data_IF_930044947153
#
_entry.id   IF_930044947153
#
_cell.length_a   1.000
_cell.length_b   1.000
_cell.length_c   1.000
_cell.angle_alpha   90.00
_cell.angle_beta   90.00
_cell.angle_gamma   90.00
#
_symmetry.space_group_name_H-M   'P 1'
#
loop_
_entity.id
_entity.type
_entity.pdbx_description
1 polymer ?
#
# COMPACT_ATOMS: atom_id res chain seq x y z
N UNK A 1 -3.34 -11.37 -9.31
CA UNK A 1 -2.56 -10.35 -8.09
C UNK A 1 -1.82 -11.73 -7.52
N UNK A 2 -0.60 -11.56 -7.43
CA UNK A 2 0.24 -12.97 -6.64
C UNK A 2 0.14 -12.34 -5.07
N UNK A 3 0.00 -13.24 -4.17
CA UNK A 3 -0.07 -13.20 -2.62
C UNK A 3 1.42 -12.39 -2.09
N UNK A 4 1.64 -11.38 -0.94
CA UNK A 4 2.23 -11.02 -0.17
C UNK A 4 3.65 -12.13 -0.27
N UNK A 5 3.39 -12.66 0.23
CA UNK A 5 3.99 -14.41 0.52
C UNK A 5 4.87 -14.91 -0.55
N UNK A 6 4.57 -14.24 -2.21
CA UNK A 6 5.56 -14.80 -2.65
C UNK A 6 6.62 -14.10 -3.11
N UNK A 7 7.63 -14.95 -3.83
CA UNK A 7 8.96 -14.22 -4.09
C UNK A 7 9.28 -12.95 -4.39
N UNK A 8 9.56 -12.14 -4.14
CA UNK A 8 9.77 -10.53 -4.41
C UNK A 8 10.81 -10.04 -5.25
N UNK A 9 11.39 -9.28 -6.31
CA UNK A 9 12.38 -8.63 -6.62
C UNK A 9 12.62 -7.57 -6.09
N UNK A 10 11.95 -6.64 -5.31
CA UNK A 10 12.20 -5.93 -4.40
C UNK A 10 10.83 -5.17 -4.15
N UNK A 11 11.51 -4.14 -2.92
CA UNK A 11 10.23 -3.45 -2.51
C UNK A 11 10.62 -1.78 -2.02
N UNK A 12 9.73 -1.16 -2.58
CA UNK A 12 9.98 0.30 -2.68
C UNK A 12 8.76 0.60 -0.81
N UNK A 13 10.11 1.60 -0.68
CA UNK A 13 9.56 2.15 0.54
C UNK A 13 9.69 3.98 0.69
N UNK A 14 8.35 4.49 0.86
CA UNK A 14 8.73 5.62 0.84
C UNK A 14 9.29 6.54 2.81
N UNK A 15 10.03 7.29 2.05
CA UNK A 15 10.96 8.16 3.00
C UNK A 15 10.25 9.61 3.59
N UNK A 16 9.98 9.19 5.44
CA UNK A 16 9.46 10.79 5.76
C UNK A 16 10.32 12.19 5.16
N UNK A 17 9.59 12.88 3.94
CA UNK A 17 10.35 14.04 3.39
C UNK A 17 9.50 14.84 3.43
N UNK A 18 8.52 16.13 4.60
CA UNK A 18 7.51 16.90 4.43
C UNK A 18 8.00 17.07 5.86
N UNK A 19 8.58 18.26 6.65
CA UNK A 19 8.52 19.11 7.65
C UNK A 19 6.93 19.60 8.30
N UNK A 20 6.08 19.56 7.10
CA UNK A 20 4.85 20.25 7.62
C UNK A 20 3.74 18.91 7.38
N UNK A 21 4.16 17.89 6.83
CA UNK A 21 3.27 16.33 7.34
C UNK A 21 3.46 16.14 8.50
N UNK A 22 4.91 15.95 8.85
CA UNK A 22 5.44 15.38 10.20
C UNK A 22 5.80 15.99 11.41
N UNK A 23 5.97 17.61 11.35
CA UNK A 23 6.38 17.87 12.13
C UNK A 23 7.40 17.60 13.55
N UNK A 24 7.13 17.66 14.57
CA UNK A 24 8.33 17.47 15.75
C UNK A 24 8.50 16.19 15.70
N UNK A 25 7.94 14.87 15.05
CA UNK A 25 7.53 13.59 14.79
C UNK A 25 8.75 13.21 13.28
N UNK A 26 9.13 14.00 13.04
CA UNK A 26 10.19 14.05 11.43
C UNK A 26 11.16 13.35 11.44
N UNK A 27 12.01 13.47 12.37
CA UNK A 27 13.49 12.59 12.56
C UNK A 27 13.37 11.61 12.57
N UNK A 28 12.47 11.39 13.93
CA UNK A 28 12.25 9.81 14.42
C UNK A 28 11.71 9.06 13.35
N UNK A 29 10.62 9.59 12.88
CA UNK A 29 10.27 8.51 11.52
C UNK A 29 10.66 8.34 10.55
N UNK A 30 11.75 9.08 9.86
CA UNK A 30 13.05 9.18 9.52
C UNK A 30 14.34 7.86 9.60
N UNK A 31 13.87 7.76 11.40
CA UNK A 31 15.07 6.56 11.65
C UNK A 31 14.08 5.66 11.76
N UNK A 32 12.70 5.65 11.77
CA UNK A 32 12.46 4.69 12.09
C UNK A 32 12.25 3.28 10.49
N UNK A 33 11.72 4.74 9.52
CA UNK A 33 11.63 3.89 8.60
C UNK A 33 13.00 3.37 8.02
N UNK A 34 14.09 4.05 7.92
CA UNK A 34 15.41 4.02 7.87
C UNK A 34 15.57 2.23 8.49
N UNK A 35 15.56 2.05 10.17
CA UNK A 35 15.58 1.15 10.64
C UNK A 35 14.74 -0.25 9.93
N UNK A 36 13.29 -0.17 9.27
CA UNK A 36 12.90 -0.88 8.65
C UNK A 36 13.02 -1.39 7.03
N UNK A 37 14.05 -0.17 6.73
CA UNK A 37 14.34 -0.64 5.07
C UNK A 37 15.92 -1.66 5.41
N UNK A 38 16.33 -1.18 6.73
CA UNK A 38 17.53 -1.94 6.75
C UNK A 38 17.51 -3.11 7.30
N UNK A 39 16.29 -3.53 8.17
CA UNK A 39 15.90 -5.04 7.84
C UNK A 39 14.96 -5.76 6.91
N UNK A 40 14.68 -5.29 6.01
CA UNK A 40 13.69 -5.66 4.91
C UNK A 40 15.05 -6.24 3.96
N UNK A 41 16.23 -5.19 4.30
CA UNK A 41 17.93 -5.56 3.40
C UNK A 41 18.31 -6.40 3.70
N UNK A 42 18.73 -6.29 4.93
CA UNK A 42 18.72 -7.81 6.01
C UNK A 42 20.59 -7.26 5.70
N UNK A 43 21.16 -6.84 5.57
CA UNK A 43 22.74 -6.72 5.15
C UNK A 43 23.14 -7.23 4.11
N UNK A 44 21.74 -7.26 2.90
CA UNK A 44 22.30 -7.79 1.49
C UNK A 44 21.88 -9.32 1.74
N UNK A 45 21.05 -10.23 3.07
CA UNK A 45 20.28 -10.87 2.56
C UNK A 45 19.29 -11.14 2.71
N UNK A 46 17.95 -10.19 2.43
CA UNK A 46 17.07 -9.76 2.37
C UNK A 46 16.62 -9.50 0.85
N UNK A 47 15.68 -8.67 1.08
CA UNK A 47 15.13 -8.34 -0.51
C UNK A 47 16.36 -7.00 -0.60
N UNK A 48 16.32 -6.70 -2.26
CA UNK A 48 16.35 -5.31 -2.97
C UNK A 48 15.53 -4.79 -2.14
N UNK A 49 15.94 -3.54 -1.68
CA UNK A 49 15.37 -1.85 -1.07
C UNK A 49 15.50 -0.92 -2.12
N UNK A 50 14.45 0.30 -2.15
CA UNK A 50 14.41 1.31 -2.66
C UNK A 50 13.48 2.28 -1.90
N UNK A 51 14.71 2.87 -1.50
CA UNK A 51 14.30 4.20 -0.34
C UNK A 51 13.19 5.17 -1.37
N UNK A 52 12.50 5.62 -1.26
CA UNK A 52 11.94 6.86 -2.36
C UNK A 52 11.36 7.91 -1.43
N UNK A 53 12.91 9.02 -1.75
CA UNK A 53 12.64 10.40 -0.68
C UNK A 53 12.21 11.26 -1.90
N UNK A 54 11.06 12.28 -1.01
CA UNK A 54 10.83 13.26 -1.45
C UNK A 54 11.71 14.92 -2.10
N UNK A 55 12.64 14.68 -1.50
CA UNK A 55 13.66 15.53 -1.85
C UNK A 55 15.14 15.52 -1.50
N UNK A 56 15.75 16.58 -2.46
CA UNK A 56 17.27 15.98 -2.28
C UNK A 56 17.98 15.63 -1.03
N UNK A 57 17.47 16.90 0.34
CA UNK A 57 17.65 16.59 1.71
C UNK A 57 17.11 15.68 2.32
N UNK A 58 16.12 14.97 2.12
CA UNK A 58 15.35 13.61 2.37
C UNK A 58 16.44 12.51 1.91
N UNK A 59 17.24 12.29 0.67
CA UNK A 59 17.73 11.41 0.21
C UNK A 59 19.13 11.52 0.75
N UNK A 60 19.69 12.72 1.24
CA UNK A 60 20.95 12.77 1.75
C UNK A 60 20.77 12.26 3.49
N UNK A 61 19.48 12.25 4.29
CA UNK A 61 19.34 11.76 5.50
C UNK A 61 19.01 10.77 5.23
N UNK A 62 18.63 9.61 4.43
CA UNK A 62 18.26 8.21 3.99
C UNK A 62 20.08 7.48 3.71
N UNK A 63 20.65 8.40 3.03
CA UNK A 63 21.90 7.65 2.85
C UNK A 63 23.04 7.70 3.86
N UNK A 64 22.72 8.43 4.66
CA UNK A 64 23.36 8.48 6.70
C UNK A 64 22.65 7.30 7.15
N UNK A 65 21.47 6.95 6.55
CA UNK A 65 20.71 5.98 8.11
C UNK A 65 20.39 4.62 7.25
N UNK A 66 20.35 4.11 6.11
CA UNK A 66 20.50 3.22 5.70
C UNK A 66 21.47 2.69 5.00
N UNK A 67 21.56 1.31 4.78
CA UNK A 67 22.83 0.29 4.69
C UNK A 67 23.06 0.57 3.17
N UNK A 68 24.30 0.70 2.65
CA UNK A 68 25.04 0.94 1.69
C UNK A 68 24.48 0.11 0.68
N UNK A 69 23.86 -0.69 0.59
CA UNK A 69 23.28 -1.73 -0.22
C UNK A 69 21.43 -1.39 -0.99
N UNK A 70 21.28 -0.41 -0.20
CA UNK A 70 20.28 0.10 -0.44
C UNK A 70 19.98 1.28 -1.82
N UNK A 71 19.02 0.73 -2.76
CA UNK A 71 18.63 2.32 -3.83
C UNK A 71 18.19 3.36 -2.70
N UNK A 72 18.49 4.60 -2.86
CA UNK A 72 17.94 5.95 -2.92
C UNK A 72 17.46 6.54 -4.27
N UNK A 73 15.98 6.44 -4.39
CA UNK A 73 15.68 7.80 -5.70
C UNK A 73 15.08 8.28 -5.32
N UNK A 74 15.26 9.69 -5.76
CA UNK A 74 14.84 10.88 -5.46
C UNK A 74 13.75 11.40 -6.54
N UNK A 75 12.18 11.16 -5.63
CA UNK A 75 10.90 11.58 -6.16
C UNK A 75 10.05 12.49 -5.89
N UNK A 76 9.22 13.26 -6.78
CA UNK A 76 8.03 13.68 -5.79
C UNK A 76 7.18 12.39 -5.25
N UNK A 77 7.08 12.75 -4.04
CA UNK A 77 6.33 11.76 -3.44
C UNK A 77 5.64 12.82 -2.03
N UNK A 78 3.80 13.18 -1.53
CA UNK A 78 3.18 13.71 -1.09
C UNK A 78 3.79 13.00 0.67
N UNK A 79 3.45 12.24 0.62
CA UNK A 79 3.56 10.92 2.06
C UNK A 79 4.74 9.71 1.71
N UNK A 80 4.68 9.17 3.18
CA UNK A 80 5.35 7.30 2.68
C UNK A 80 4.60 6.39 2.25
N UNK A 81 3.13 6.66 2.08
CA UNK A 81 2.14 5.91 1.94
C UNK A 81 2.13 4.74 0.48
N UNK A 82 3.25 4.62 0.07
CA UNK A 82 3.09 4.03 -1.33
C UNK A 82 2.46 2.52 -1.41
N UNK A 83 2.17 2.02 -0.01
CA UNK A 83 1.28 0.87 -0.18
C UNK A 83 -0.42 0.82 -0.90
N UNK A 84 -0.61 2.67 -0.77
CA UNK A 84 -1.84 3.32 -1.31
C UNK A 84 -1.53 4.14 -2.27
N UNK A 85 -0.60 4.88 -2.97
CA UNK A 85 -0.33 5.48 -3.76
C UNK A 85 0.43 4.69 -5.04
N UNK A 86 1.53 3.61 -4.63
CA UNK A 86 1.75 2.55 -5.48
C UNK A 86 1.14 2.27 -6.27
N UNK A 87 1.93 1.55 -7.51
CA UNK A 87 1.34 0.73 -8.74
C UNK A 87 1.19 -0.85 -8.50
N UNK A 88 0.33 -1.30 -8.64
CA UNK A 88 -0.05 -3.20 -7.91
C UNK A 88 0.57 -3.92 -9.12
N UNK A 89 1.76 -4.57 -8.74
CA UNK A 89 1.95 -5.39 -9.56
C UNK A 89 1.52 -6.64 -9.99
N UNK A 90 0.89 -7.05 -11.05
CA UNK A 90 0.22 -8.34 -11.30
C UNK A 90 1.07 -9.18 -12.85
N UNK A 91 0.46 -10.34 -12.46
CA UNK A 91 0.70 -11.55 -13.89
C UNK A 91 -0.58 -11.17 -14.94
N UNK A 92 0.17 -11.21 -16.07
CA UNK A 92 -0.43 -11.06 -17.47
C UNK A 92 0.15 -12.19 -18.31
N UNK A 93 -0.53 -13.03 -18.23
CA UNK A 93 0.32 -14.40 -18.94
C UNK A 93 1.75 -14.59 -18.06
N UNK A 94 2.49 -15.04 -19.20
CA UNK A 94 3.83 -14.94 -18.39
C UNK A 94 4.57 -13.67 -18.21
N UNK A 95 3.65 -12.60 -18.54
CA UNK A 95 4.66 -11.02 -18.04
C UNK A 95 4.05 -10.77 -16.50
N UNK A 96 4.74 -9.65 -16.18
CA UNK A 96 4.30 -9.19 -15.15
C UNK A 96 3.79 -7.57 -15.52
N UNK A 97 2.46 -6.96 -15.47
CA UNK A 97 1.91 -5.49 -15.99
C UNK A 97 2.27 -4.90 -14.48
N UNK A 98 2.06 -3.56 -14.09
CA UNK A 98 1.91 -2.34 -13.29
C UNK A 98 0.11 -2.26 -13.60
N UNK A 99 -0.73 -2.25 -12.67
CA UNK A 99 -2.23 -1.46 -12.50
C UNK A 99 -1.65 -0.45 -11.62
N UNK A 100 -1.96 0.70 -12.43
CA UNK A 100 -1.93 1.73 -11.35
C UNK A 100 -3.38 2.92 -11.35
N UNK A 101 -4.13 2.58 -9.94
CA UNK A 101 -5.33 2.64 -9.69
C UNK A 101 -5.71 4.65 -9.60
N UNK A 102 -6.16 5.14 -9.35
CA UNK A 102 -6.28 6.56 -8.66
C UNK A 102 -6.35 6.69 -7.28
N UNK A 103 -5.40 7.78 -6.83
CA UNK A 103 -5.62 8.07 -5.76
C UNK A 103 -6.18 9.51 -5.48
N UNK A 104 -7.42 9.47 -4.44
CA UNK A 104 -7.57 10.93 -3.98
C UNK A 104 -7.48 11.02 -2.36
N UNK A 105 -6.48 10.71 -1.82
CA UNK A 105 -6.34 11.03 -0.20
C UNK A 105 -7.31 10.50 0.97
N UNK A 106 -7.27 8.90 0.33
CA UNK A 106 -8.20 8.45 1.27
C UNK A 106 -9.34 9.15 1.44
N UNK A 107 -10.38 9.56 0.53
CA UNK A 107 -11.70 10.77 0.36
C UNK A 107 -11.95 11.54 0.61
N UNK A 108 -10.28 12.22 -0.10
CA UNK A 108 -9.88 13.69 -0.34
C UNK A 108 -9.57 13.92 1.23
N UNK A 109 -9.39 13.47 2.06
CA UNK A 109 -8.61 13.97 3.28
C UNK A 109 -7.00 14.73 3.46
N UNK A 110 -6.71 14.17 2.19
CA UNK A 110 -5.55 14.97 1.84
C UNK A 110 -4.77 15.08 0.16
N UNK A 111 -4.54 15.73 0.28
CA UNK A 111 -3.94 16.59 -1.27
C UNK A 111 -2.80 16.89 -1.26
N UNK A 112 -1.96 15.76 -1.01
CA UNK A 112 -0.38 16.28 -1.40
C UNK A 112 0.26 16.31 -2.91
N UNK A 113 1.05 16.84 -3.32
CA UNK A 113 1.69 16.85 -4.91
C UNK A 113 2.84 15.05 -4.65
N UNK A 114 2.49 14.62 -5.93
CA UNK A 114 3.08 13.49 -6.25
C UNK A 114 2.75 12.15 -5.94
N UNK A 115 1.37 11.66 -4.80
CA UNK A 115 0.51 11.27 -4.62
C UNK A 115 -0.03 10.48 -5.49
N UNK A 116 -0.61 11.26 -6.62
CA UNK A 116 -1.46 10.50 -7.89
C UNK A 116 -0.43 10.36 -9.21
N UNK A 117 0.63 10.93 -8.86
CA UNK A 117 1.30 10.61 -9.87
C UNK A 117 2.88 9.29 -9.98
N UNK A 118 2.88 9.18 -8.50
CA UNK A 118 4.10 8.52 -8.03
C UNK A 118 4.13 6.70 -8.16
N UNK A 119 3.00 6.19 -8.75
CA UNK A 119 2.54 4.86 -8.72
C UNK A 119 3.18 4.74 -10.15
N UNK A 120 3.23 5.77 -11.02
CA UNK A 120 2.75 5.46 -12.57
C UNK A 120 4.72 5.66 -12.73
N UNK A 121 5.03 6.54 -11.93
CA UNK A 121 6.54 7.20 -12.08
C UNK A 121 7.52 5.40 -11.77
N UNK A 122 7.59 4.70 -10.59
CA UNK A 122 7.89 4.05 -9.92
C UNK A 122 7.89 2.38 -10.65
N UNK A 123 6.51 2.35 -11.74
CA UNK A 123 6.08 1.41 -12.85
C UNK A 123 7.11 1.48 -14.05
N UNK A 124 7.43 2.71 -14.10
CA UNK A 124 8.10 2.88 -15.51
C UNK A 124 9.58 2.78 -15.40
N UNK A 125 9.82 3.58 -13.98
CA UNK A 125 11.75 3.41 -13.60
C UNK A 125 11.98 1.68 -14.11
N UNK A 126 11.12 1.17 -13.15
CA UNK A 126 11.21 -0.61 -13.02
C UNK A 126 11.07 -1.68 -14.46
N UNK A 127 10.56 -0.79 -15.47
CA UNK A 127 10.40 -0.92 -16.66
C UNK A 127 8.84 -1.99 -17.15
N UNK A 128 7.97 -1.93 -16.01
CA UNK A 128 6.76 -2.33 -16.21
C UNK A 128 5.73 -1.68 -17.40
N UNK A 129 5.10 -2.79 -18.18
CA UNK A 129 4.17 -2.19 -18.98
C UNK A 129 2.26 -1.58 -17.99
N UNK A 130 2.68 -0.55 -18.20
CA UNK A 130 1.65 0.40 -17.02
C UNK A 130 0.03 0.39 -17.67
N UNK A 131 -0.89 0.00 -17.27
CA UNK A 131 -2.39 -0.13 -17.35
C UNK A 131 -2.68 0.86 -15.94
N UNK A 132 -3.45 1.79 -16.69
CA UNK A 132 -3.86 3.09 -15.67
C UNK A 132 -5.74 2.66 -15.60
N UNK A 133 -5.93 2.34 -14.49
CA UNK A 133 -7.63 2.34 -13.94
C UNK A 133 -8.34 3.62 -13.96
N UNK A 134 -9.35 3.68 -14.48
CA UNK A 134 -10.16 4.27 -14.29
C UNK A 134 -11.18 4.94 -12.86
N UNK A 135 -11.00 4.17 -11.81
CA UNK A 135 -11.14 4.50 -10.36
C UNK A 135 -10.29 4.22 -9.69
N UNK A 136 -10.97 4.74 -8.32
CA UNK A 136 -10.16 4.58 -7.10
C UNK A 136 -9.86 3.33 -6.21
N UNK A 137 -8.58 2.67 -6.04
CA UNK A 137 -8.64 1.87 -5.50
C UNK A 137 -6.90 1.87 -4.58
N UNK A 138 -6.78 2.11 -3.06
CA UNK A 138 -5.92 1.89 -2.31
C UNK A 138 -5.28 0.62 -2.19
N UNK A 139 -4.18 -0.28 -2.19
CA UNK A 139 -3.15 -1.24 -2.12
C UNK A 139 -3.51 -2.16 -0.92
N UNK A 140 -3.75 -0.93 0.91
CA UNK A 140 -4.12 -1.34 2.05
C UNK A 140 -5.52 -1.71 1.81
N UNK A 141 -6.36 -1.24 0.57
CA UNK A 141 -7.93 -1.98 1.13
C UNK A 141 -8.39 -3.31 0.27
N UNK A 142 -7.40 -3.96 -0.17
CA UNK A 142 -7.26 -5.55 -0.53
C UNK A 142 -6.26 -6.10 -0.25
N UNK A 143 -6.51 -7.49 0.24
CA UNK A 143 -5.51 -8.28 0.80
C UNK A 143 -5.45 -9.86 0.43
N UNK A 144 -4.63 -10.55 -0.34
CA UNK A 144 -4.71 -11.74 -1.40
C UNK A 144 -4.31 -13.13 -0.98
N UNK A 145 -4.94 -13.99 -1.52
CA UNK A 145 -4.00 -15.04 -1.21
C UNK A 145 -3.68 -15.91 -2.35
N UNK A 146 -3.52 -14.83 -3.18
CA UNK A 146 -2.88 -15.71 -4.52
C UNK A 146 -3.26 -16.86 -5.46
N UNK A 147 -4.62 -17.00 -4.73
CA UNK A 147 -5.23 -18.30 -5.67
C UNK A 147 -6.82 -17.67 -5.94
N UNK A 148 -6.85 -16.57 -6.32
CA UNK A 148 -7.84 -16.02 -6.76
C UNK A 148 -8.98 -15.41 -5.50
N UNK A 149 -8.63 -16.25 -4.05
CA UNK A 149 -9.40 -15.11 -3.05
C UNK A 149 -8.99 -14.14 -2.90
N UNK A 150 -9.95 -12.95 -2.30
CA UNK A 150 -9.24 -11.67 -1.50
C UNK A 150 -10.09 -11.04 -0.79
N UNK A 151 -10.17 -10.26 0.25
CA UNK A 151 -10.39 -9.99 1.44
C UNK A 151 -10.38 -8.33 1.41
N UNK A 152 -11.68 -7.40 1.69
CA UNK A 152 -11.68 -6.30 1.95
C UNK A 152 -12.88 -6.13 3.10
N UNK A 153 -12.82 -4.92 3.00
CA UNK A 153 -13.64 -4.28 4.52
C UNK A 153 -14.78 -3.70 3.06
N UNK A 154 -16.07 -3.72 3.74
CA UNK A 154 -17.37 -2.95 3.34
C UNK A 154 -17.24 -1.03 3.33
N UNK A 155 -16.67 -0.77 4.45
CA UNK A 155 -17.00 0.64 4.94
C UNK A 155 -15.53 1.09 4.35
N UNK A 156 -14.53 0.75 3.33
CA UNK A 156 -13.80 0.74 2.75
C UNK A 156 -14.12 1.13 1.09
N UNK A 157 -14.27 -0.38 0.61
CA UNK A 157 -14.75 0.06 -0.73
C UNK A 157 -15.93 0.48 -0.81
N UNK A 158 -16.84 0.22 -0.18
CA UNK A 158 -18.36 1.08 -0.38
C UNK A 158 -18.57 2.45 0.04
N UNK A 159 -17.53 2.86 0.56
CA UNK A 159 -17.78 4.15 1.22
C UNK A 159 -17.81 5.71 -0.31
N UNK A 160 -18.93 6.04 -0.15
CA UNK A 160 -19.33 6.79 -1.47
C UNK A 160 -18.02 8.20 -1.51
N UNK A 161 -17.48 8.27 -0.60
CA UNK A 161 -15.91 9.13 -0.85
C UNK A 161 -15.00 8.91 -1.81
N UNK A 162 -15.00 7.15 -1.96
CA UNK A 162 -14.05 6.16 -3.32
C UNK A 162 -14.77 6.57 -4.46
N UNK A 163 -15.64 5.68 -4.67
CA UNK A 163 -16.31 5.38 -6.32
C UNK A 163 -18.17 5.86 -6.09
N UNK A 164 -18.51 6.71 -5.72
CA UNK A 164 -19.78 6.93 -5.60
C UNK A 164 -20.70 6.52 -6.62
N UNK A 165 -20.39 6.09 -7.85
CA UNK A 165 -21.26 5.52 -8.81
C UNK A 165 -20.72 3.91 -9.08
N UNK A 166 -20.27 3.43 -8.03
CA UNK A 166 -20.14 1.71 -8.10
C UNK A 166 -20.73 1.07 -6.76
N UNK A 167 -21.67 0.27 -7.76
CA UNK A 167 -22.24 -1.04 -6.73
C UNK A 167 -20.94 -1.85 -6.25
N UNK A 168 -21.38 -2.22 -5.12
CA UNK A 168 -20.92 -3.94 -4.86
C UNK A 168 -20.42 -4.88 -5.89
N UNK A 169 -21.37 -4.75 -6.65
CA UNK A 169 -21.08 -6.27 -7.91
C UNK A 169 -20.29 -5.23 -9.05
N UNK A 170 -20.07 -3.83 -9.17
CA UNK A 170 -19.27 -3.13 -10.06
C UNK A 170 -18.25 -3.46 -9.48
N UNK A 171 -17.77 -2.78 -8.08
CA UNK A 171 -16.58 -2.91 -7.63
C UNK A 171 -15.80 -4.81 -7.63
N UNK A 172 -16.61 -5.57 -7.50
CA UNK A 172 -16.48 -6.57 -7.68
C UNK A 172 -15.80 -7.14 -9.30
N UNK A 173 -16.46 -6.98 -10.34
CA UNK A 173 -16.40 -6.84 -11.22
C UNK A 173 -15.14 -6.05 -11.73
N UNK A 174 -14.83 -5.51 -11.21
CA UNK A 174 -13.39 -4.16 -11.16
C UNK A 174 -12.46 -4.72 -10.73
N UNK A 175 -12.38 -5.80 -9.71
CA UNK A 175 -11.51 -5.94 -8.15
C UNK A 175 -11.18 -7.13 -9.71
N UNK A 176 -11.98 -8.31 -10.32
CA UNK A 176 -11.42 -9.65 -11.06
C UNK A 176 -10.86 -8.87 -12.60
N UNK A 177 -11.41 -7.76 -13.43
CA UNK A 177 -10.91 -7.47 -14.54
C UNK A 177 -9.23 -6.73 -14.16
N UNK A 178 -9.05 -6.04 -13.30
CA UNK A 178 -8.29 -5.74 -12.98
C UNK A 178 -6.82 -6.10 -12.55
N UNK A 179 -7.46 -7.08 -11.22
CA UNK A 179 -6.51 -7.84 -10.37
C UNK A 179 -6.31 -9.19 -10.23
N UNK A 180 -7.43 -9.65 -11.35
CA UNK A 180 -7.44 -11.45 -11.32
C UNK A 180 -8.37 -12.20 -9.83
N UNK A 181 -9.17 -11.28 -9.59
CA UNK A 181 -9.69 -12.07 -8.14
C UNK A 181 -11.08 -12.32 -8.17
N UNK A 182 -11.11 -13.62 -8.35
CA UNK A 182 -12.54 -14.56 -8.27
C UNK A 182 -13.73 -14.18 -7.32
N UNK A 183 -13.45 -14.12 -6.29
CA UNK A 183 -13.88 -14.58 -4.50
C UNK A 183 -13.65 -13.28 -4.13
N UNK A 184 -14.15 -13.13 -3.61
CA UNK A 184 -13.78 -11.57 -2.43
C UNK A 184 -14.93 -11.48 -1.17
N UNK A 185 -13.95 -11.79 -0.28
CA UNK A 185 -14.52 -11.75 0.89
C UNK A 185 -14.74 -10.34 1.80
N UNK A 186 -15.96 -9.57 1.93
CA UNK A 186 -16.14 -8.38 2.44
C UNK A 186 -16.66 -8.79 3.81
N UNK A 187 -15.26 -8.27 4.55
CA UNK A 187 -15.69 -7.96 6.27
C UNK A 187 -16.25 -6.34 6.47
N UNK A 188 -17.01 -6.36 7.20
CA UNK A 188 -18.21 -5.00 7.77
C UNK A 188 -16.52 -4.27 7.93
N UNK A 189 -17.06 -3.74 9.21
CA UNK A 189 -16.25 -2.69 9.92
C UNK A 189 -14.91 -2.40 9.76
N UNK A 190 -14.78 -1.19 9.66
CA UNK A 190 -13.02 -1.07 9.88
C UNK A 190 -12.59 -0.85 11.64
N UNK A 191 -11.11 -0.87 11.65
CA UNK A 191 -10.66 -0.34 13.39
C UNK A 191 -10.97 0.69 13.33
N UNK A 192 -11.47 1.36 15.20
CA UNK A 192 -12.08 2.95 14.83
C UNK A 192 -10.56 3.72 14.82
N UNK A 193 -10.47 4.62 14.74
CA UNK A 193 -9.48 6.23 14.36
C UNK A 193 -8.72 5.88 13.63
N UNK A 194 -8.90 4.70 12.14
CA UNK A 194 -8.60 4.43 10.86
C UNK A 194 -8.94 5.63 10.19
N UNK A 195 -8.11 6.57 9.48
CA UNK A 195 -8.42 7.49 8.55
C UNK A 195 -8.59 7.24 7.25
N UNK A 196 -8.21 5.76 6.91
CA UNK A 196 -8.72 5.09 5.49
C UNK A 196 -9.92 4.36 5.57
N UNK A 197 -11.01 5.00 6.48
CA UNK A 197 -12.27 4.31 6.24
C UNK A 197 -12.11 2.68 6.23
N UNK A 198 -11.08 2.22 7.08
CA UNK A 198 -11.22 0.93 7.42
C UNK A 198 -10.23 -0.02 6.21
N UNK A 199 -9.37 0.20 5.78
CA UNK A 199 -8.48 -0.15 5.55
C UNK A 199 -7.99 -2.22 5.94
N UNK A 200 -7.88 -2.93 4.94
CA UNK A 200 -7.91 -4.21 5.49
C UNK A 200 -6.56 -4.81 5.95
N UNK A 201 -5.44 -4.32 5.37
CA UNK A 201 -4.33 -4.32 6.04
C UNK A 201 -4.31 -4.00 7.40
N UNK A 202 -5.02 -3.09 8.34
CA UNK A 202 -4.77 -3.09 9.75
C UNK A 202 -5.69 -4.03 10.22
N UNK A 203 -6.89 -4.71 10.22
CA UNK A 203 -7.45 -5.84 10.06
C UNK A 203 -7.62 -6.81 10.31
N UNK A 204 -6.97 -7.68 8.54
CA UNK A 204 -7.05 -9.20 8.44
C UNK A 204 -5.90 -8.76 7.50
N UNK A 205 -4.97 -10.17 7.29
CA UNK A 205 -3.83 -10.41 6.66
C UNK A 205 -4.05 -12.08 5.70
N UNK A 206 -4.09 -12.22 4.83
CA UNK A 206 -3.75 -13.60 4.67
C UNK A 206 -2.12 -14.00 5.02
N UNK A 207 -2.15 -15.08 5.43
CA UNK A 207 -0.94 -15.64 5.86
C UNK A 207 -0.16 -17.52 5.27
N UNK A 208 -1.41 -17.55 4.30
CA UNK A 208 -1.34 -18.83 3.50
C UNK A 208 -2.71 -19.14 2.41
N UNK A 209 -2.65 -20.00 1.92
CA UNK A 209 -4.00 -19.66 0.70
C UNK A 209 -5.00 -20.75 1.73
N UNK A 210 -6.02 -19.51 1.65
CA UNK A 210 -7.47 -20.04 2.28
C UNK A 210 -7.25 -19.36 3.71
N UNK A 211 -5.60 -19.31 5.00
CA UNK A 211 -5.81 -18.60 5.75
C UNK A 211 -5.38 -17.26 6.22
N UNK A 212 -6.17 -16.73 6.86
CA UNK A 212 -6.36 -15.41 7.47
C UNK A 212 -6.35 -15.18 8.80
N UNK A 213 -5.66 -14.33 9.37
CA UNK A 213 -5.15 -13.73 10.96
C UNK A 213 -5.94 -12.46 10.75
N UNK A 214 -6.38 -12.66 12.04
CA UNK A 214 -7.52 -10.92 12.41
C UNK A 214 -7.06 -10.74 13.64
N UNK A 215 -6.82 -9.99 14.56
CA UNK A 215 -6.00 -9.36 15.72
C UNK A 215 -7.79 -9.74 16.31
N UNK A 216 -7.09 -9.65 17.89
CA UNK A 216 -8.08 -10.16 18.90
C UNK A 216 -8.71 -9.37 19.82
N UNK A 217 -9.48 -8.13 20.31
CA UNK A 217 -9.00 -6.99 20.84
C UNK A 217 -8.70 -7.44 22.67
N UNK A 218 -8.15 -6.81 22.87
CA UNK A 218 -7.07 -6.64 24.31
C UNK A 218 -8.39 -6.62 25.27
N UNK A 219 -9.45 -7.27 25.71
CA UNK A 219 -10.21 -7.16 26.50
C UNK A 219 -11.32 -6.28 26.90
N UNK A 220 -12.35 -6.05 27.35
CA UNK A 220 -13.71 -5.18 27.59
C UNK A 220 -13.37 -3.53 26.76
N UNK A 221 -12.16 -3.10 27.56
CA UNK A 221 -12.23 -1.67 27.46
C UNK A 221 -11.02 -1.39 25.77
N UNK A 222 -10.88 -2.26 25.31
CA UNK A 222 -10.28 -2.22 23.38
C UNK A 222 -11.71 -1.44 22.79
N UNK A 223 -11.68 -0.11 22.25
CA UNK A 223 -12.43 0.33 21.03
C UNK A 223 -13.11 -0.62 20.41
N UNK A 224 -12.03 -1.72 20.02
CA UNK A 224 -12.48 -2.27 18.73
C UNK A 224 -12.80 -3.89 19.24
N UNK A 225 -13.12 -4.44 20.96
CA UNK A 225 -13.85 -5.27 21.35
C UNK A 225 -15.55 -5.39 20.70
N UNK A 226 -15.49 -6.37 20.01
CA UNK A 226 -17.16 -6.92 19.75
C UNK A 226 -18.16 -6.47 20.60
N UNK A 227 -19.16 -5.95 20.48
CA UNK A 227 -20.44 -5.29 21.62
C UNK A 227 -20.67 -6.74 22.34
#
# INVERSE_FOLDING_TARGET
MPAEWAPHEAVWIGFPSSADAWGAPLQRAQQQIAAFANAVHASGQGERVHVIAGSAEAAEIAADLVDSGIHIEQRQIGDVWLRDTGCIIVKDGDRRIARNFGFNGWGGRYDYAGDRTIGAELAASAGFEMHKADWILEGGSIDVDGQGLAATTADCLLNPNRNPTLDKAAIETRLRDDLGIDRLLWLGDGLSNDHTDGHIDNLARFVSVNHILIPQGAGANDPNSAA
#
